data_IF_029121596656
#
_entry.id   IF_029121596656
#
_cell.length_a   1.000
_cell.length_b   1.000
_cell.length_c   1.000
_cell.angle_alpha   90.00
_cell.angle_beta   90.00
_cell.angle_gamma   90.00
#
_symmetry.space_group_name_H-M   'P 1'
#
loop_
_entity.id
_entity.type
_entity.pdbx_description
1 polymer ?
#
# COMPACT_ATOMS: atom_id res chain seq x y z
N UNK A 1 -17.13 16.36 -15.38
CA UNK A 1 -15.64 15.47 -15.46
C UNK A 1 -16.22 14.14 -15.06
N UNK A 2 -16.51 13.22 -15.30
CA UNK A 2 -16.71 11.84 -14.63
C UNK A 2 -15.71 11.54 -14.01
N UNK A 3 -16.11 11.07 -12.98
CA UNK A 3 -14.79 10.09 -11.81
C UNK A 3 -14.69 8.57 -12.32
N UNK A 4 -13.63 8.13 -12.80
CA UNK A 4 -13.72 6.60 -13.03
C UNK A 4 -12.40 6.07 -12.15
N UNK A 5 -12.01 4.88 -12.17
CA UNK A 5 -11.27 3.97 -11.07
C UNK A 5 -9.44 4.60 -11.47
N UNK A 6 -9.32 5.39 -12.30
CA UNK A 6 -8.15 5.63 -12.53
C UNK A 6 -8.12 7.40 -12.06
N UNK A 7 -9.26 7.84 -11.56
CA UNK A 7 -9.35 9.54 -11.24
C UNK A 7 -8.31 9.50 -10.03
N UNK A 8 -7.39 10.81 -9.93
CA UNK A 8 -6.37 11.04 -8.93
C UNK A 8 -6.72 12.59 -9.03
N UNK A 9 -5.71 13.19 -7.50
CA UNK A 9 -6.11 13.92 -7.15
C UNK A 9 -4.17 14.36 -6.86
N UNK A 10 -4.08 15.55 -6.69
CA UNK A 10 -2.58 15.66 -6.20
C UNK A 10 -2.46 16.31 -5.22
N UNK A 11 -1.33 16.31 -4.01
CA UNK A 11 -1.26 16.66 -3.23
C UNK A 11 -0.77 17.46 -3.01
N UNK A 12 -0.13 18.16 -1.57
CA UNK A 12 0.55 19.56 -1.42
C UNK A 12 1.93 19.18 -1.94
N UNK A 13 2.75 18.16 -2.04
CA UNK A 13 4.19 18.08 -2.47
C UNK A 13 4.29 17.65 -4.45
N UNK A 14 2.74 17.87 -5.06
CA UNK A 14 3.15 17.56 -6.40
C UNK A 14 2.63 16.13 -6.54
N UNK A 15 3.00 15.01 -5.54
CA UNK A 15 2.51 13.66 -6.17
C UNK A 15 0.88 13.47 -6.44
N UNK A 16 0.77 12.80 -7.37
CA UNK A 16 -0.71 11.93 -7.44
C UNK A 16 -0.90 10.85 -6.62
N UNK A 17 -2.47 11.33 -6.68
CA UNK A 17 -2.53 10.17 -5.57
C UNK A 17 -3.79 9.84 -6.04
N UNK A 18 -4.33 8.02 -6.63
CA UNK A 18 -5.54 7.46 -7.36
C UNK A 18 -6.54 7.18 -6.25
N UNK A 19 -7.73 8.32 -6.21
CA UNK A 19 -8.70 8.21 -5.05
C UNK A 19 -9.46 7.24 -4.95
N UNK A 20 -9.05 5.56 -6.02
CA UNK A 20 -9.94 4.67 -5.39
C UNK A 20 -8.94 3.86 -5.06
N UNK A 21 -9.09 2.94 -4.07
CA UNK A 21 -7.96 2.29 -3.66
C UNK A 21 -9.06 0.59 -2.95
N UNK A 22 -8.18 -0.30 -2.24
CA UNK A 22 -8.60 -1.29 -1.54
C UNK A 22 -7.88 -1.31 -0.52
N UNK A 23 -8.11 -1.29 0.87
CA UNK A 23 -8.26 -0.98 2.59
C UNK A 23 -8.04 -2.78 2.67
N UNK A 24 -6.76 -2.89 3.45
CA UNK A 24 -6.46 -4.18 3.92
C UNK A 24 -7.01 -4.28 5.73
N UNK A 25 -6.82 -3.70 6.18
CA UNK A 25 -7.89 -3.52 7.37
C UNK A 25 -8.62 -4.91 7.76
N UNK A 26 -8.29 -5.35 8.76
CA UNK A 26 -8.78 -6.96 8.56
C UNK A 26 -9.06 -7.61 7.90
N UNK A 27 -7.74 -8.07 6.93
CA UNK A 27 -7.59 -8.86 6.12
C UNK A 27 -6.78 -9.79 6.51
N UNK A 28 -6.74 -11.31 7.40
CA UNK A 28 -6.18 -12.29 7.64
C UNK A 28 -4.70 -11.93 7.26
N UNK A 29 -3.67 -12.29 7.68
CA UNK A 29 -2.46 -12.43 6.84
C UNK A 29 -2.20 -13.41 6.65
N UNK A 30 -1.22 -14.12 5.32
CA UNK A 30 -1.56 -14.60 4.49
C UNK A 30 -2.16 -14.67 3.09
N UNK A 31 -2.91 -15.85 3.40
CA UNK A 31 -3.29 -16.50 1.81
C UNK A 31 -4.25 -14.82 1.54
N UNK A 32 -5.54 -14.50 2.61
CA UNK A 32 -6.79 -13.77 2.48
C UNK A 32 -5.93 -12.47 1.79
N UNK A 33 -4.97 -11.84 2.35
CA UNK A 33 -4.47 -10.63 1.69
C UNK A 33 -3.89 -10.67 0.65
N UNK A 34 -3.05 -11.72 0.35
CA UNK A 34 -1.99 -11.56 -0.59
C UNK A 34 -2.97 -12.26 -2.14
N UNK A 35 -4.05 -12.88 -1.73
CA UNK A 35 -4.88 -12.61 -2.91
C UNK A 35 -6.17 -12.05 -3.09
N UNK A 36 -6.83 -11.66 -1.64
CA UNK A 36 -7.26 -10.14 -2.58
C UNK A 36 -6.71 -8.73 -3.37
N UNK A 37 -5.17 -8.59 -2.36
CA UNK A 37 -4.73 -7.77 -3.31
C UNK A 37 -4.02 -8.03 -4.87
N UNK A 38 -4.03 -9.16 -5.08
CA UNK A 38 -3.94 -9.81 -6.12
C UNK A 38 -5.04 -9.79 -7.41
N UNK A 39 -6.17 -9.71 -6.66
CA UNK A 39 -7.27 -9.43 -7.48
C UNK A 39 -7.89 -8.75 -7.89
N UNK A 40 -7.35 -7.40 -6.72
CA UNK A 40 -8.14 -6.22 -6.60
C UNK A 40 -6.80 -5.17 -8.01
N UNK A 41 -5.64 -6.05 -7.97
CA UNK A 41 -4.33 -5.63 -9.02
C UNK A 41 -4.63 -5.82 -10.47
N UNK A 42 -5.61 -6.86 -10.90
CA UNK A 42 -5.91 -7.58 -11.92
C UNK A 42 -7.41 -7.10 -12.39
N UNK A 43 -7.88 -6.73 -11.31
CA UNK A 43 -9.32 -5.43 -11.66
C UNK A 43 -9.09 -4.32 -11.96
N UNK A 44 -7.78 -3.66 -12.27
CA UNK A 44 -7.36 -2.22 -12.47
C UNK A 44 -7.25 -1.80 -10.80
N UNK A 45 -7.02 -1.69 -9.87
CA UNK A 45 -7.02 -0.96 -8.93
C UNK A 45 -5.69 -1.01 -8.69
N UNK A 46 -5.23 0.46 -8.34
CA UNK A 46 -3.61 0.83 -8.70
C UNK A 46 -3.72 1.32 -6.81
N UNK A 47 -4.20 1.95 -6.62
CA UNK A 47 -3.91 2.34 -4.76
C UNK A 47 -4.42 0.83 -3.66
N UNK A 48 -3.48 0.60 -3.13
CA UNK A 48 -3.53 -0.36 -2.09
C UNK A 48 -2.79 0.16 -0.49
N UNK A 49 -3.76 0.32 0.34
CA UNK A 49 -3.95 0.83 1.88
C UNK A 49 -3.40 -0.39 2.37
N UNK A 50 -2.92 -0.06 3.47
CA UNK A 50 -2.12 -1.12 4.58
C UNK A 50 -1.71 -0.30 5.70
N UNK A 51 -1.38 -0.93 6.68
CA UNK A 51 -0.52 -0.60 8.05
C UNK A 51 0.28 -1.35 8.52
N UNK A 52 1.42 -0.78 9.64
CA UNK A 52 2.21 -1.67 10.06
C UNK A 52 1.51 -2.48 11.20
N UNK A 53 0.38 -1.84 11.66
CA UNK A 53 -0.51 -2.70 12.59
C UNK A 53 -1.35 -3.86 12.39
N UNK A 54 -1.43 -3.64 10.80
CA UNK A 54 -2.24 -4.83 10.15
C UNK A 54 -1.47 -6.34 10.02
N UNK A 55 -0.68 -6.19 10.33
CA UNK A 55 0.55 -7.39 10.06
C UNK A 55 0.12 -8.24 8.60
N UNK A 56 0.32 -7.50 7.78
CA UNK A 56 -0.42 -8.01 6.37
C UNK A 56 0.61 -7.21 5.60
N UNK A 57 1.75 -6.31 5.76
CA UNK A 57 2.09 -5.60 4.83
C UNK A 57 3.31 -6.52 3.68
N UNK A 58 3.81 -7.93 4.64
CA UNK A 58 4.34 -8.82 3.33
C UNK A 58 3.81 -9.40 2.46
N UNK A 59 2.34 -9.77 2.52
CA UNK A 59 1.28 -10.14 1.37
C UNK A 59 1.17 -9.23 1.20
N UNK A 60 0.97 -7.73 0.84
CA UNK A 60 0.85 -6.80 0.10
C UNK A 60 1.97 -6.73 -0.90
N UNK A 61 3.32 -6.91 -0.08
CA UNK A 61 4.44 -6.42 -0.76
C UNK A 61 4.74 -7.86 -1.85
N UNK A 62 4.17 -9.15 -1.24
CA UNK A 62 3.93 -10.24 -1.88
C UNK A 62 2.94 -10.21 -3.16
N UNK A 63 2.15 -9.47 -2.78
CA UNK A 63 1.22 -9.64 -4.30
C UNK A 63 1.64 -8.31 -5.65
N UNK A 64 2.05 -6.92 -4.84
CA UNK A 64 2.45 -6.24 -5.55
C UNK A 64 3.77 -7.23 -6.44
N UNK A 65 5.32 -7.43 -6.08
CA UNK A 65 5.97 -8.38 -6.28
C UNK A 65 5.46 -8.87 -7.55
N UNK A 66 4.56 -9.83 -7.32
CA UNK A 66 3.98 -11.14 -8.52
C UNK A 66 3.30 -10.24 -9.46
N UNK A 67 2.66 -9.08 -9.10
CA UNK A 67 2.05 -8.20 -10.20
C UNK A 67 2.98 -8.14 -11.53
N UNK A 68 2.29 -7.76 -12.62
CA UNK A 68 2.97 -7.54 -14.16
C UNK A 68 2.88 -6.25 -13.94
N UNK A 69 2.43 -5.27 -12.95
CA UNK A 69 2.41 -4.24 -13.42
C UNK A 69 3.35 -2.70 -12.87
N UNK A 70 3.85 -2.31 -13.47
CA UNK A 70 4.72 -1.04 -13.39
C UNK A 70 4.85 -0.78 -11.88
N UNK A 71 6.08 -1.18 -10.97
CA UNK A 71 5.69 -0.59 -9.41
C UNK A 71 5.41 1.06 -9.53
N UNK A 72 5.96 1.56 -10.55
CA UNK A 72 5.63 3.57 -10.80
C UNK A 72 4.22 3.48 -11.38
N UNK A 73 3.25 2.38 -11.45
CA UNK A 73 1.62 2.85 -11.41
C UNK A 73 0.83 2.66 -10.35
N UNK A 74 1.92 1.99 -9.23
CA UNK A 74 1.09 1.55 -8.69
C UNK A 74 1.26 2.89 -7.14
N UNK A 75 0.34 3.04 -6.20
CA UNK A 75 0.10 3.54 -5.54
C UNK A 75 0.05 3.09 -3.66
N UNK A 76 0.87 2.72 -2.80
CA UNK A 76 0.71 1.90 -2.01
C UNK A 76 1.22 2.74 -0.47
N UNK A 77 0.40 2.61 0.69
CA UNK A 77 0.17 3.56 1.40
C UNK A 77 0.37 2.63 2.73
N UNK A 78 1.15 2.72 3.82
CA UNK A 78 1.10 2.20 4.97
C UNK A 78 1.29 3.53 6.22
N UNK A 79 1.19 3.08 7.18
CA UNK A 79 0.81 4.25 7.91
C UNK A 79 2.18 3.60 9.61
N UNK A 80 2.18 4.45 10.36
CA UNK A 80 3.26 4.08 12.12
C UNK A 80 2.20 3.77 12.92
N UNK A 81 2.19 3.19 13.39
CA UNK A 81 1.06 2.74 14.77
C UNK A 81 1.79 3.64 15.90
N UNK A 82 0.35 3.88 16.49
CA UNK A 82 0.60 4.66 17.82
C UNK A 82 1.90 4.84 18.56
N UNK A 83 2.54 3.49 18.81
CA UNK A 83 3.01 2.97 19.80
C UNK A 83 4.32 3.22 18.97
N UNK A 84 4.73 3.83 17.76
CA UNK A 84 6.06 3.72 16.79
C UNK A 84 6.42 5.18 16.73
N UNK A 85 5.41 6.44 17.43
CA UNK A 85 5.81 7.32 17.61
C UNK A 85 6.78 8.36 17.86
N UNK A 86 7.28 9.52 17.56
CA UNK A 86 8.63 9.74 17.62
C UNK A 86 9.68 10.19 16.22
N UNK A 87 10.70 11.32 16.46
CA UNK A 87 11.44 11.32 15.43
C UNK A 87 12.20 9.93 14.86
N UNK A 88 13.18 9.35 15.66
CA UNK A 88 13.57 7.70 15.61
C UNK A 88 12.78 6.75 15.76
N UNK A 89 11.85 6.85 15.80
CA UNK A 89 10.95 5.81 16.24
C UNK A 89 10.03 5.46 15.25
N UNK A 90 9.64 7.03 14.27
CA UNK A 90 8.98 6.77 12.93
C UNK A 90 9.74 6.55 11.86
N UNK A 91 11.32 6.77 11.40
CA UNK A 91 12.14 6.25 10.80
C UNK A 91 12.58 4.79 10.94
N UNK A 92 12.66 4.30 11.98
CA UNK A 92 12.90 3.12 11.77
C UNK A 92 11.45 2.47 12.06
N UNK A 93 9.92 2.42 12.43
CA UNK A 93 8.96 2.44 11.97
C UNK A 93 9.19 1.97 10.22
N UNK A 94 9.00 3.24 9.53
CA UNK A 94 9.04 3.10 8.20
C UNK A 94 10.06 2.17 7.09
N UNK A 95 11.69 2.04 8.06
CA UNK A 95 11.89 0.92 7.33
C UNK A 95 11.51 -0.18 7.24
N UNK A 96 11.19 -0.39 8.43
CA UNK A 96 10.64 -2.13 8.91
C UNK A 96 9.36 -2.08 7.88
N UNK A 97 8.98 -1.08 7.71
CA UNK A 97 7.45 -0.86 6.68
C UNK A 97 8.32 -1.31 4.99
N UNK A 98 9.10 -0.66 4.62
CA UNK A 98 9.77 -0.59 3.50
C UNK A 98 10.46 -2.61 3.29
N UNK A 99 10.85 -2.92 4.09
CA UNK A 99 11.64 -4.27 4.48
C UNK A 99 10.61 -5.49 4.51
N UNK A 100 9.20 -5.35 4.94
CA UNK A 100 8.29 -6.04 4.80
C UNK A 100 7.79 -5.72 3.43
N UNK A 101 7.44 -4.77 2.65
CA UNK A 101 6.91 -4.98 1.63
C UNK A 101 8.01 -4.99 0.35
N UNK A 102 9.09 -5.51 0.83
CA UNK A 102 10.30 -5.22 -0.07
C UNK A 102 10.12 -4.19 -1.07
N UNK A 103 9.85 -2.72 -1.10
CA UNK A 103 9.64 -1.93 -1.60
C UNK A 103 11.05 -0.56 -1.23
N UNK A 104 11.38 -0.08 -2.27
CA UNK A 104 12.29 1.04 -2.05
C UNK A 104 11.46 2.52 -1.78
N UNK A 105 10.09 2.41 -1.90
CA UNK A 105 9.41 3.51 -1.12
C UNK A 105 8.29 3.67 -1.19
N UNK A 106 7.51 4.47 -0.85
CA UNK A 106 5.73 4.17 -0.32
C UNK A 106 5.37 5.34 -0.28
#
# INVERSE_FOLDING_TARGET
MALTIESRINLNDGVSMPLFGIGVWRMEPGRETREAVTLALELGYIHIDTASMYKNEEDVGAAVQESSLPRENLFITSKVHTSEVGYDATLEAFERSLQKLKLSYI
#
